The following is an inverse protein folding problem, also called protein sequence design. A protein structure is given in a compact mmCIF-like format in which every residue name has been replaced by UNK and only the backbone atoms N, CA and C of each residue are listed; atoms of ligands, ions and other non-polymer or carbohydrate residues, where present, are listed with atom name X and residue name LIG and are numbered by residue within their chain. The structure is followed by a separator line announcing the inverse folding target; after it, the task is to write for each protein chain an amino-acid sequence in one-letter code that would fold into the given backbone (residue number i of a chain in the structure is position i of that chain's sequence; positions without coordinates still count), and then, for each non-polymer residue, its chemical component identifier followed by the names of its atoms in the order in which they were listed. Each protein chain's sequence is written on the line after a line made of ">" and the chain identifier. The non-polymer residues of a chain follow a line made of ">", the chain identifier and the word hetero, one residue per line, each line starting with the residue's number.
data_IF_924813600880
#
_entry.id   IF_924813600880
#
_cell.length_a   1.000
_cell.length_b   1.000
_cell.length_c   1.000
_cell.angle_alpha   90.00
_cell.angle_beta   90.00
_cell.angle_gamma   90.00
#
_symmetry.space_group_name_H-M   'P 1'
#
loop_
_entity.id
_entity.type
_entity.pdbx_description
1 polymer ?
#
# COMPACT_ATOMS: atom_id res chain seq x y z
N UNK A 1 -23.63 -8.37 -2.46
CA UNK A 1 -22.92 -8.58 -1.75
C UNK A 1 -22.21 -7.09 -1.61
N UNK A 2 -22.25 -6.30 -0.36
CA UNK A 2 -21.88 -4.89 -0.51
C UNK A 2 -20.95 -4.80 0.37
N UNK A 3 -19.69 -3.81 0.07
CA UNK A 3 -18.73 -3.22 0.83
C UNK A 3 -18.71 -3.00 2.04
N UNK A 4 -19.91 -1.76 2.30
CA UNK A 4 -20.00 -1.32 3.30
C UNK A 4 -21.82 -0.98 3.56
N UNK A 5 -21.70 -0.06 5.03
CA UNK A 5 -23.19 0.13 5.06
C UNK A 5 -23.78 1.17 3.93
N UNK A 6 -22.72 1.85 3.64
CA UNK A 6 -23.22 3.41 2.79
C UNK A 6 -23.39 2.68 1.31
N UNK A 7 -22.92 2.04 1.00
CA UNK A 7 -23.21 1.21 -0.40
C UNK A 7 -24.38 0.35 0.05
N UNK A 8 -24.18 -0.62 1.26
CA UNK A 8 -26.25 -0.91 0.96
C UNK A 8 -26.98 0.10 0.75
N UNK A 9 -27.07 0.98 1.46
CA UNK A 9 -27.88 2.50 1.57
C UNK A 9 -28.30 2.70 -0.06
N UNK A 10 -27.03 2.73 -0.95
CA UNK A 10 -27.00 3.32 -2.29
C UNK A 10 -27.85 2.34 -3.09
N UNK A 11 -27.63 0.84 -3.14
CA UNK A 11 -28.36 -0.23 -3.41
C UNK A 11 -29.94 -0.13 -3.16
N UNK A 12 -30.41 0.13 -1.77
CA UNK A 12 -31.24 0.69 -1.27
C UNK A 12 -32.38 1.54 -2.26
N UNK A 13 -31.59 2.27 -2.39
CA UNK A 13 -32.51 3.77 -3.33
C UNK A 13 -32.60 3.35 -4.32
N UNK A 14 -31.91 2.41 -5.26
CA UNK A 14 -32.41 1.95 -6.87
C UNK A 14 -33.45 0.46 -6.34
N UNK A 15 -33.84 0.16 -5.78
CA UNK A 15 -34.94 -0.42 -5.09
C UNK A 15 -34.25 -1.78 -4.97
N UNK A 16 -33.15 -2.54 -4.72
CA UNK A 16 -33.01 -3.58 -4.60
C UNK A 16 -33.46 -4.09 -3.08
N UNK A 17 -33.66 -4.85 -2.93
CA UNK A 17 -34.84 -5.68 -1.83
C UNK A 17 -34.18 -5.97 -0.28
N UNK A 18 -34.50 -5.80 0.65
CA UNK A 18 -33.18 -5.38 2.00
C UNK A 18 -32.59 -6.87 2.43
N UNK A 19 -33.41 -7.66 2.39
CA UNK A 19 -32.92 -8.98 2.34
C UNK A 19 -31.88 -9.47 1.16
N UNK A 20 -31.68 -9.03 0.48
CA UNK A 20 -31.25 -9.57 -1.00
C UNK A 20 -29.44 -9.00 -0.60
N UNK A 21 -29.41 -7.74 0.13
CA UNK A 21 -28.02 -7.02 0.32
C UNK A 21 -27.33 -7.26 1.45
N UNK A 22 -26.28 -8.11 1.55
CA UNK A 22 -25.63 -8.49 2.81
C UNK A 22 -24.10 -7.52 2.48
N UNK A 23 -24.01 -7.03 3.64
CA UNK A 23 -22.47 -6.43 3.93
C UNK A 23 -21.65 -7.53 4.11
N UNK A 24 -20.49 -7.79 3.36
CA UNK A 24 -19.38 -8.54 3.16
C UNK A 24 -18.12 -8.21 3.70
N UNK A 25 -18.34 -6.81 3.07
CA UNK A 25 -16.61 -6.00 3.25
C UNK A 25 -15.96 -6.38 1.79
N UNK A 26 -14.92 -5.29 1.53
CA UNK A 26 -14.61 -5.61 0.41
C UNK A 26 -13.55 -6.91 0.20
N UNK A 27 -13.67 -7.17 -0.41
CA UNK A 27 -12.53 -8.55 -0.85
C UNK A 27 -11.46 -7.96 -1.51
N UNK A 28 -11.44 -6.65 -1.81
CA UNK A 28 -10.20 -5.73 -2.74
C UNK A 28 -9.18 -5.59 -1.24
N UNK A 29 -9.75 -5.64 0.28
CA UNK A 29 -9.27 -5.62 0.91
C UNK A 29 -8.94 -5.72 2.10
N UNK A 30 -9.39 -6.91 1.36
CA UNK A 30 -9.20 -8.64 2.79
C UNK A 30 -8.14 -9.21 2.63
N UNK A 31 -7.02 -9.38 3.81
CA UNK A 31 -6.06 -9.68 4.30
C UNK A 31 -5.56 -11.15 4.45
N UNK A 32 -7.28 -11.68 5.39
CA UNK A 32 -7.13 -12.95 5.64
C UNK A 32 -6.22 -13.83 4.89
N UNK A 33 -5.57 -14.96 5.36
CA UNK A 33 -4.72 -16.07 5.00
C UNK A 33 -3.35 -15.54 3.84
N UNK A 34 -3.11 -14.03 4.05
CA UNK A 34 -2.30 -13.55 3.86
C UNK A 34 -0.70 -13.38 4.57
N UNK A 35 -0.01 -14.18 4.34
CA UNK A 35 0.93 -14.21 5.26
C UNK A 35 1.70 -12.84 5.64
N UNK A 36 2.22 -12.47 6.94
CA UNK A 36 2.54 -11.23 7.27
C UNK A 36 3.70 -11.07 6.28
N UNK A 37 4.12 -9.77 6.32
CA UNK A 37 5.59 -8.97 5.62
C UNK A 37 6.59 -9.79 6.53
N UNK A 38 7.99 -10.08 5.69
CA UNK A 38 9.09 -10.82 6.24
C UNK A 38 9.83 -9.73 6.18
N UNK A 39 10.98 -9.10 7.63
CA UNK A 39 11.74 -8.53 8.03
C UNK A 39 13.27 -9.20 7.32
N UNK A 40 13.27 -9.13 6.03
CA UNK A 40 14.28 -9.43 5.56
C UNK A 40 15.84 -8.47 5.86
N UNK A 41 16.65 -9.97 6.76
CA UNK A 41 17.89 -9.03 6.87
C UNK A 41 18.93 -8.24 5.90
N UNK A 42 19.00 -8.79 5.20
CA UNK A 42 19.53 -8.33 4.04
C UNK A 42 19.55 -6.85 3.85
N UNK A 43 17.82 -6.64 3.60
CA UNK A 43 17.39 -4.83 3.44
C UNK A 43 18.29 -4.22 4.51
N UNK A 44 17.88 -4.84 6.23
CA UNK A 44 18.28 -4.07 7.21
C UNK A 44 19.75 -3.57 6.95
N UNK A 45 21.06 -4.63 6.23
CA UNK A 45 22.00 -4.52 6.22
C UNK A 45 22.08 -3.47 5.30
N UNK A 46 21.39 -3.34 3.74
CA UNK A 46 21.74 -2.57 2.74
C UNK A 46 21.39 -1.06 3.29
N UNK A 47 19.93 -0.55 4.17
CA UNK A 47 19.75 0.25 5.16
C UNK A 47 20.78 0.90 5.86
N UNK A 48 21.12 0.21 6.67
CA UNK A 48 22.46 0.58 7.70
C UNK A 48 23.73 0.92 6.66
N UNK A 49 23.97 0.69 5.43
CA UNK A 49 25.19 1.28 4.93
C UNK A 49 24.36 2.97 4.73
N UNK A 50 23.50 3.24 4.61
CA UNK A 50 23.51 4.65 4.46
C UNK A 50 23.21 5.30 5.49
N UNK A 51 23.67 4.66 6.52
CA UNK A 51 23.90 5.37 8.12
C UNK A 51 22.45 4.49 8.86
N UNK A 52 23.50 4.05 10.19
CA UNK A 52 22.49 3.49 11.55
C UNK A 52 21.18 3.99 11.60
N UNK A 53 20.02 3.86 11.71
CA UNK A 53 19.07 4.20 12.46
C UNK A 53 17.99 5.32 11.98
N UNK A 54 18.53 5.57 10.51
CA UNK A 54 17.76 6.53 10.15
C UNK A 54 16.76 6.44 9.19
N UNK A 55 15.49 7.32 9.63
CA UNK A 55 14.03 6.68 9.27
C UNK A 55 14.20 6.67 8.00
N UNK A 56 13.22 5.51 7.72
CA UNK A 56 12.98 5.12 6.52
C UNK A 56 11.31 5.39 6.09
N UNK A 57 11.64 6.48 5.26
CA UNK A 57 10.63 7.03 3.83
C UNK A 57 10.63 5.74 2.78
N UNK A 58 9.66 5.46 2.50
CA UNK A 58 9.30 4.35 1.79
C UNK A 58 8.21 4.88 0.57
N UNK A 59 8.15 5.70 -0.54
CA UNK A 59 7.61 5.63 -2.19
C UNK A 59 7.18 4.68 -2.32
N UNK A 60 5.98 4.08 -2.22
CA UNK A 60 5.78 2.75 -2.93
C UNK A 60 4.49 2.53 -3.94
N UNK A 61 5.14 1.87 -4.87
CA UNK A 61 4.57 2.29 -6.31
C UNK A 61 4.25 3.43 -7.21
N UNK A 62 5.31 4.01 -7.11
CA UNK A 62 5.93 5.09 -7.16
C UNK A 62 5.50 5.29 -8.90
N UNK A 63 4.73 6.12 -9.44
CA UNK A 63 5.05 6.69 -11.17
C UNK A 63 5.69 7.99 -11.62
N UNK A 64 5.84 8.23 -13.18
CA UNK A 64 6.54 9.44 -12.84
C UNK A 64 6.94 11.02 -12.72
N UNK A 65 7.86 11.45 -12.37
CA UNK A 65 8.04 12.38 -11.10
C UNK A 65 7.48 12.44 -9.97
N UNK A 66 7.11 11.07 -9.70
CA UNK A 66 6.90 11.10 -8.23
C UNK A 66 7.89 10.82 -7.37
N UNK A 67 8.46 10.20 -8.05
CA UNK A 67 10.15 9.59 -7.43
C UNK A 67 11.10 10.98 -6.89
N UNK A 68 11.14 11.61 -7.47
CA UNK A 68 11.68 12.86 -7.13
C UNK A 68 11.52 13.99 -6.13
N UNK A 69 9.99 14.00 -6.34
CA UNK A 69 9.46 15.12 -5.51
C UNK A 69 9.19 14.01 -4.34
N UNK A 70 8.44 12.87 -3.57
CA UNK A 70 9.03 12.39 -2.56
C UNK A 70 10.70 12.31 -1.96
N UNK A 71 11.70 11.64 -2.75
CA UNK A 71 13.08 12.03 -2.45
C UNK A 71 13.44 13.75 -1.71
N UNK A 72 13.47 14.44 -2.85
CA UNK A 72 13.43 15.84 -2.13
C UNK A 72 12.64 16.41 -1.05
N UNK A 73 11.30 15.90 -0.87
CA UNK A 73 10.47 16.08 0.46
C UNK A 73 10.81 15.24 1.76
N UNK A 74 11.65 14.06 1.52
CA UNK A 74 12.08 13.35 2.35
C UNK A 74 13.44 13.57 3.05
N UNK A 75 14.66 14.41 1.83
CA UNK A 75 15.57 14.67 2.46
C UNK A 75 15.89 16.07 2.85
N UNK A 76 14.27 16.66 3.09
CA UNK A 76 14.05 18.08 3.49
C UNK A 76 14.21 17.90 5.31
N UNK A 77 13.75 16.43 5.14
CA UNK A 77 14.11 16.17 6.66
C UNK A 77 15.29 15.69 7.17
N UNK A 78 15.61 16.20 8.55
CA UNK A 78 17.04 15.48 8.95
C UNK A 78 17.31 14.48 9.11
N UNK A 79 18.16 13.35 8.57
CA UNK A 79 18.51 12.39 8.85
C UNK A 79 17.28 11.20 8.56
N UNK A 80 16.91 11.19 7.52
CA UNK A 80 15.64 10.85 6.81
C UNK A 80 16.37 9.79 5.62
N UNK A 81 16.08 8.82 5.59
CA UNK A 81 16.63 8.09 3.93
C UNK A 81 15.09 7.76 3.50
N UNK A 82 15.31 8.49 2.11
CA UNK A 82 14.72 8.21 1.12
C UNK A 82 14.58 6.87 0.42
N UNK A 83 13.46 5.61 0.34
CA UNK A 83 13.82 5.04 -0.68
C UNK A 83 12.49 4.81 -1.65
N UNK A 84 12.64 4.56 -2.55
CA UNK A 84 11.47 4.56 -4.43
C UNK A 84 11.48 3.55 -4.68
N UNK A 85 10.23 2.68 -4.61
CA UNK A 85 9.89 1.54 -5.33
C UNK A 85 9.11 1.97 -6.41
N UNK A 86 9.54 2.05 -7.54
CA UNK A 86 8.18 2.45 -9.10
C UNK A 86 7.90 0.90 -8.92
N UNK A 87 6.89 1.37 -9.52
CA UNK A 87 5.34 0.71 -9.72
C UNK A 87 6.09 -0.03 -10.81
N UNK A 88 6.56 0.46 -12.16
CA UNK A 88 7.57 -0.46 -13.01
C UNK A 88 8.58 -0.23 -12.71
N UNK A 89 9.56 -1.34 -12.20
CA UNK A 89 11.33 -1.63 -11.98
C UNK A 89 11.84 -1.33 -13.49
N UNK A 90 11.45 -1.49 -14.50
CA UNK A 90 12.19 -1.29 -15.96
C UNK A 90 12.08 0.24 -16.14
N UNK A 91 11.56 1.00 -15.38
CA UNK A 91 11.98 2.48 -15.36
C UNK A 91 13.09 2.76 -14.76
N UNK A 92 13.94 1.86 -13.70
CA UNK A 92 14.86 2.31 -13.27
C UNK A 92 15.92 3.31 -13.72
N UNK A 93 16.59 3.04 -15.43
CA UNK A 93 16.95 4.03 -15.87
C UNK A 93 16.47 5.30 -16.12
N UNK A 94 15.52 5.27 -16.04
CA UNK A 94 14.67 6.78 -16.31
C UNK A 94 14.79 7.49 -14.48
N UNK A 95 14.41 6.32 -13.73
CA UNK A 95 14.23 7.07 -12.20
C UNK A 95 15.43 7.28 -11.78
N UNK A 96 16.32 6.32 -11.95
CA UNK A 96 17.83 6.67 -11.41
C UNK A 96 18.35 8.35 -12.10
N UNK A 97 18.01 8.37 -13.28
CA UNK A 97 18.48 9.69 -14.58
C UNK A 97 18.07 11.22 -13.50
N UNK A 98 16.68 10.77 -13.51
CA UNK A 98 15.81 12.03 -13.21
C UNK A 98 16.45 11.89 -11.65
N UNK A 99 16.80 11.89 -10.55
CA UNK A 99 17.07 11.43 -9.14
C UNK A 99 18.69 12.30 -9.27
N UNK A 100 19.12 11.29 -10.69
CA UNK A 100 20.77 12.19 -10.28
C UNK A 100 20.71 13.90 -10.98
N UNK A 101 19.87 14.05 -11.91
CA UNK A 101 19.44 15.16 -12.34
C UNK A 101 19.03 16.13 -10.99
N UNK A 102 18.51 15.89 -10.15
CA UNK A 102 18.04 16.74 -8.96
C UNK A 102 18.68 16.50 -7.70
N UNK A 103 20.13 15.73 -8.32
CA UNK A 103 21.21 16.01 -7.36
C UNK A 103 21.18 14.67 -5.85
N UNK A 104 20.74 13.71 -6.12
CA UNK A 104 21.00 12.68 -5.53
C UNK A 104 21.67 11.91 -5.95
N UNK A 105 22.55 11.06 -5.01
CA UNK A 105 23.29 9.89 -4.94
C UNK A 105 22.48 8.99 -5.50
N UNK A 106 22.38 8.04 -6.37
CA UNK A 106 21.62 6.89 -6.55
C UNK A 106 22.14 6.02 -5.97
N UNK A 107 21.40 4.96 -5.39
CA UNK A 107 21.81 3.55 -5.15
C UNK A 107 20.93 2.82 -5.83
N UNK A 108 20.95 1.35 -6.53
CA UNK A 108 20.04 0.33 -7.07
C UNK A 108 20.07 -0.70 -6.07
N UNK A 109 18.86 -1.24 -6.00
CA UNK A 109 18.88 -2.11 -4.95
C UNK A 109 19.79 -3.36 -5.87
N UNK A 110 19.40 -3.74 -6.83
CA UNK A 110 19.81 -4.74 -7.93
C UNK A 110 21.51 -4.82 -7.95
N UNK A 111 22.18 -3.27 -7.85
CA UNK A 111 23.36 -3.30 -8.00
C UNK A 111 23.95 -2.43 -6.94
N UNK A 112 23.12 -3.00 -5.54
CA UNK A 112 23.66 -2.34 -4.40
C UNK A 112 25.39 -2.13 -4.39
N UNK A 113 25.87 -0.50 -3.70
CA UNK A 113 27.07 -0.34 -3.39
C UNK A 113 26.92 0.59 -2.24
N UNK A 114 27.38 0.43 -1.35
CA UNK A 114 27.61 1.76 -0.28
C UNK A 114 27.38 3.05 -0.64
N UNK A 115 26.99 4.20 -0.46
CA UNK A 115 26.50 5.43 -0.95
C UNK A 115 28.26 6.30 -0.59
N UNK A 116 28.85 6.95 -1.22
CA UNK A 116 29.51 7.43 -0.46
C UNK A 116 29.46 9.00 -0.17
N UNK A 117 28.08 9.88 -0.12
CA UNK A 117 27.61 10.36 0.35
C UNK A 117 25.90 10.22 1.11
N UNK A 118 25.89 9.41 2.09
CA UNK A 118 25.02 8.52 2.56
C UNK A 118 23.72 10.32 2.89
N UNK A 119 24.15 11.46 3.30
CA UNK A 119 22.87 12.18 3.09
C UNK A 119 22.52 13.17 2.28
N UNK A 120 23.71 12.64 0.53
CA UNK A 120 22.25 12.59 -0.27
C UNK A 120 21.82 11.56 -1.37
N UNK A 121 22.18 10.21 -0.14
CA UNK A 121 21.89 8.95 -1.17
C UNK A 121 19.95 8.92 -1.30
N UNK A 122 19.67 8.23 -2.03
CA UNK A 122 18.10 7.75 -2.55
C UNK A 122 18.62 6.15 -2.91
N UNK A 123 17.95 5.14 -2.09
CA UNK A 123 17.66 3.77 -2.14
C UNK A 123 16.48 3.68 -3.49
N UNK A 124 16.80 3.36 -4.74
CA UNK A 124 16.32 2.87 -5.61
C UNK A 124 15.77 1.17 -5.57
N UNK A 125 14.73 0.82 -5.32
CA UNK A 125 14.33 -0.66 -5.31
C UNK A 125 13.61 -0.97 -6.82
N UNK A 126 14.41 -1.36 -7.23
CA UNK A 126 14.75 -1.77 -9.16
C UNK A 126 13.96 -3.14 -9.10
N UNK A 127 13.31 -4.06 -8.30
CA UNK A 127 13.11 -5.45 -8.37
C UNK A 127 11.28 -5.64 -8.26
N UNK A 128 10.78 -6.72 -8.83
CA UNK A 128 9.61 -6.61 -8.10
C UNK A 128 9.45 -8.03 -7.18
N UNK A 129 8.05 -8.08 -6.95
CA UNK A 129 7.83 -9.08 -5.36
C UNK A 129 8.56 -8.61 -4.33
N UNK A 130 9.24 -7.28 -4.13
CA UNK A 130 9.30 -7.25 -2.89
C UNK A 130 9.03 -6.43 -1.91
N UNK A 131 8.17 -5.47 -2.46
CA UNK A 131 7.41 -4.14 -1.59
C UNK A 131 7.09 -4.51 -0.49
N UNK A 132 6.49 -5.67 -0.28
CA UNK A 132 5.81 -5.78 1.38
C UNK A 132 6.99 -6.05 2.16
N UNK A 133 7.71 -6.62 1.80
CA UNK A 133 9.08 -6.56 2.61
C UNK A 133 9.94 -5.42 2.71
N UNK A 134 9.95 -4.45 1.95
CA UNK A 134 10.74 -3.07 1.98
C UNK A 134 9.29 -2.68 2.91
N UNK A 135 8.67 -2.80 2.84
CA UNK A 135 7.67 -2.29 4.24
C UNK A 135 7.66 -2.37 4.98
N UNK A 136 8.12 -4.00 5.31
CA UNK A 136 8.49 -4.53 6.79
C UNK A 136 8.92 -3.55 7.35
N UNK A 137 10.36 -2.80 6.76
CA UNK A 137 11.42 -2.17 7.14
C UNK A 137 11.33 -0.19 7.18
N UNK A 138 10.08 -0.07 6.47
CA UNK A 138 9.56 1.75 6.79
C UNK A 138 8.96 1.86 7.62
N UNK A 139 9.39 3.02 8.40
CA UNK A 139 8.48 3.89 9.53
C UNK A 139 7.48 4.93 8.89
N UNK A 140 7.95 4.94 7.40
CA UNK A 140 6.52 5.92 6.88
C UNK A 140 6.29 5.35 5.87
N UNK A 141 5.31 4.94 5.16
CA UNK A 141 4.65 4.92 3.52
C UNK A 141 4.22 5.97 3.03
N UNK A 142 4.63 6.62 1.51
CA UNK A 142 3.71 7.34 0.69
C UNK A 142 3.38 6.54 -0.70
N UNK A 143 2.28 6.23 -0.51
CA UNK A 143 1.79 6.03 -1.55
C UNK A 143 1.76 6.53 -3.07
N UNK A 144 2.01 5.98 -4.32
CA UNK A 144 2.23 6.12 -5.29
C UNK A 144 1.11 6.07 -6.01
N UNK A 145 1.62 6.65 -7.43
CA UNK A 145 0.23 7.57 -8.44
C UNK A 145 -1.09 8.09 -8.14
N UNK A 146 -0.49 9.14 -6.48
CA UNK A 146 -1.23 9.98 -5.74
C UNK A 146 -1.00 11.19 -6.01
N UNK A 147 0.24 11.27 -5.73
CA UNK A 147 0.88 13.01 -5.80
C UNK A 147 0.40 13.32 -7.16
N UNK A 148 0.84 13.11 -8.70
CA UNK A 148 0.69 13.53 -9.72
C UNK A 148 0.16 12.94 -10.66
N UNK A 149 -0.64 11.56 -10.32
CA UNK A 149 -0.65 10.99 -11.05
C UNK A 149 -2.37 10.99 -10.91
N UNK A 150 -3.14 9.91 -11.49
CA UNK A 150 -4.72 9.81 -11.11
C UNK A 150 -4.95 8.36 -10.52
N UNK A 151 -5.68 7.90 -9.28
CA UNK A 151 -6.24 6.37 -9.24
C UNK A 151 -5.91 5.77 -8.07
N UNK A 152 -4.07 5.96 -8.02
CA UNK A 152 -3.44 5.70 -6.88
C UNK A 152 -3.21 4.50 -6.80
N UNK A 153 -2.37 3.91 -6.05
CA UNK A 153 -1.89 2.97 -5.77
C UNK A 153 -2.70 1.94 -4.42
N UNK A 154 -1.89 0.68 -3.84
CA UNK A 154 -2.42 0.06 -2.54
C UNK A 154 -2.72 0.23 -1.61
N UNK A 155 -3.06 0.88 -0.69
CA UNK A 155 -2.39 1.37 0.69
C UNK A 155 -2.63 0.04 2.07
N UNK A 156 -2.86 -0.90 1.22
CA UNK A 156 -3.56 -1.50 2.54
C UNK A 156 -2.01 -3.08 2.89
N UNK A 157 -0.94 -2.94 2.26
CA UNK A 157 -0.01 -3.24 2.50
C UNK A 157 1.22 -2.59 3.57
N UNK A 158 1.07 -1.50 3.55
CA UNK A 158 1.50 -0.61 4.36
C UNK A 158 0.62 -0.48 5.69
N UNK A 159 -0.60 -0.36 5.61
CA UNK A 159 -1.64 -0.62 6.92
C UNK A 159 -1.49 -1.63 7.58
N UNK A 160 -1.47 -2.76 7.11
CA UNK A 160 -1.12 -4.23 7.51
C UNK A 160 0.27 -4.29 8.36
N UNK A 161 1.17 -3.68 7.37
CA UNK A 161 2.71 -3.49 8.30
C UNK A 161 2.58 -3.17 9.47
N UNK A 162 1.53 -2.12 9.99
CA UNK A 162 1.33 -0.75 10.80
C UNK A 162 2.36 0.25 10.64
N UNK A 163 2.52 0.59 9.53
CA UNK A 163 3.08 1.70 8.83
C UNK A 163 2.20 2.93 8.51
N UNK A 164 2.39 4.00 9.63
CA UNK A 164 2.07 5.40 8.90
C UNK A 164 1.80 5.76 7.27
N UNK A 165 0.65 5.81 6.48
CA UNK A 165 0.59 6.00 5.27
C UNK A 165 -0.03 7.65 4.96
N UNK A 166 0.77 7.84 3.98
CA UNK A 166 0.64 9.23 3.35
C UNK A 166 0.42 8.86 2.13
N UNK A 167 -0.60 10.00 1.36
CA UNK A 167 -0.72 9.59 0.00
C UNK A 167 -1.07 11.21 -0.47
N UNK A 168 -1.40 11.25 -1.98
CA UNK A 168 -2.00 12.83 -2.82
C UNK A 168 -3.48 12.57 -2.39
N UNK A 169 -4.02 13.73 -3.28
CA UNK A 169 -5.17 13.69 -3.71
C UNK A 169 -5.74 12.63 -4.52
N UNK A 170 -4.85 12.01 -5.29
CA UNK A 170 -5.31 11.31 -6.45
C UNK A 170 -5.45 9.57 -5.95
N UNK A 171 -6.57 9.54 -5.13
CA UNK A 171 -7.18 7.91 -4.38
C UNK A 171 -8.20 7.08 -4.96
N UNK A 172 -8.71 7.75 -6.60
CA UNK A 172 -9.53 7.54 -6.99
C UNK A 172 -10.12 5.64 -7.04
N UNK A 173 -8.96 5.11 -7.52
CA UNK A 173 -8.98 3.39 -7.48
C UNK A 173 -9.34 2.93 -5.70
N UNK A 174 -9.05 3.65 -4.75
CA UNK A 174 -9.14 3.31 -3.77
C UNK A 174 -10.05 4.44 -2.60
N UNK A 175 -11.33 5.11 -2.94
CA UNK A 175 -11.69 5.88 -2.49
C UNK A 175 -12.93 5.70 -1.39
N UNK A 176 -13.40 4.93 -1.55
CA UNK A 176 -14.24 3.98 -0.22
C UNK A 176 -13.19 3.57 0.94
N UNK A 177 -12.19 3.35 0.56
CA UNK A 177 -11.39 2.98 2.09
C UNK A 177 -10.83 4.44 2.29
N UNK A 178 -9.87 5.15 1.64
CA UNK A 178 -9.25 6.42 1.62
C UNK A 178 -10.26 7.11 2.79
N UNK A 179 -11.51 7.87 2.26
CA UNK A 179 -12.32 8.82 2.64
C UNK A 179 -12.73 8.34 4.20
N UNK A 180 -13.00 6.82 4.03
CA UNK A 180 -13.14 6.35 5.28
C UNK A 180 -11.79 6.45 6.82
N UNK A 181 -10.57 6.33 5.92
CA UNK A 181 -9.44 6.42 6.27
C UNK A 181 -9.13 7.86 6.76
N UNK A 182 -9.53 8.44 6.04
CA UNK A 182 -9.25 10.09 6.74
C UNK A 182 -9.91 10.12 7.67
N UNK A 183 -11.54 9.86 7.26
CA UNK A 183 -12.63 10.09 8.45
C UNK A 183 -11.74 9.90 10.13
N UNK A 184 -11.34 8.67 9.72
CA UNK A 184 -11.03 8.38 11.03
C UNK A 184 -9.33 8.82 11.19
N UNK A 185 -8.54 9.44 10.63
CA UNK A 185 -7.46 9.93 10.27
C UNK A 185 -6.31 8.80 10.57
N UNK A 186 -6.64 7.58 9.77
CA UNK A 186 -5.67 6.78 9.69
C UNK A 186 -4.95 7.03 8.83
N UNK A 187 -4.99 7.59 7.51
CA UNK A 187 -4.37 8.62 6.68
C UNK A 187 -3.61 10.46 6.85
N UNK A 188 -2.82 10.49 6.34
CA UNK A 188 -2.34 11.88 5.99
C UNK A 188 -2.25 12.26 4.36
N UNK A 189 -3.10 13.25 3.96
CA UNK A 189 -3.23 13.24 2.69
C UNK A 189 -2.48 14.78 2.36
N UNK A 190 -1.96 14.60 1.38
CA UNK A 190 -1.19 15.93 1.07
C UNK A 190 -1.39 15.95 -0.53
N UNK A 191 -0.51 17.65 -0.78
CA UNK A 191 -1.45 18.20 -2.12
C UNK A 191 0.29 19.18 -2.87
N UNK A 192 1.54 19.06 -1.84
CA UNK A 192 2.44 19.11 -2.22
C UNK A 192 3.47 19.02 -1.88
N UNK A 193 4.92 19.00 -2.82
CA UNK A 193 6.25 18.45 -2.04
C UNK A 193 6.31 19.37 -0.31
N UNK A 194 5.76 20.55 -0.05
CA UNK A 194 6.18 20.97 1.06
C UNK A 194 5.11 20.34 2.16
N UNK A 195 3.98 20.33 1.59
CA UNK A 195 2.83 19.50 2.57
C UNK A 195 3.36 17.92 2.88
N UNK A 196 4.24 17.41 2.02
CA UNK A 196 5.03 16.03 2.35
C UNK A 196 6.05 15.90 2.94
N UNK A 197 6.93 17.13 2.85
CA UNK A 197 7.79 16.96 3.74
C UNK A 197 7.52 17.37 5.21
N UNK A 198 6.67 18.95 5.33
CA UNK A 198 5.54 18.64 6.97
C UNK A 198 4.99 17.24 7.18
N UNK A 199 4.26 16.83 6.52
CA UNK A 199 4.14 15.76 7.16
C UNK A 199 5.18 14.42 7.29
N UNK A 200 5.80 14.53 7.04
CA UNK A 200 7.06 13.63 6.60
C UNK A 200 7.53 13.73 8.27
N UNK A 201 8.07 15.15 8.43
CA UNK A 201 8.62 15.66 9.80
C UNK A 201 7.93 15.57 11.30
N UNK A 202 6.66 15.91 10.78
CA UNK A 202 5.56 15.77 11.83
C UNK A 202 5.08 14.17 12.41
N UNK A 203 5.35 13.76 11.50
CA UNK A 203 5.50 12.20 11.80
C UNK A 203 6.32 11.35 12.14
N UNK A 204 7.71 11.57 11.50
CA UNK A 204 8.97 10.96 11.89
C UNK A 204 9.44 11.50 13.71
N UNK A 205 8.94 12.78 14.12
CA UNK A 205 9.01 13.94 14.98
C UNK A 205 8.14 13.32 16.01
N UNK A 206 6.98 12.65 15.79
CA UNK A 206 6.14 12.62 17.47
C UNK A 206 5.36 10.95 16.85
N UNK A 207 6.21 9.84 17.56
CA UNK A 207 6.02 8.55 17.90
C UNK A 207 4.62 8.15 18.35
N UNK A 208 4.24 8.79 19.33
CA UNK A 208 2.50 8.88 19.34
C UNK A 208 1.80 9.07 18.34
N UNK A 209 1.88 9.91 17.67
CA UNK A 209 1.19 10.70 16.20
C UNK A 209 1.29 8.96 15.43
N UNK A 210 2.15 8.53 15.30
CA UNK A 210 2.70 7.12 13.83
C UNK A 210 2.04 6.45 14.44
N UNK A 211 1.99 5.81 16.02
CA UNK A 211 1.16 5.12 16.33
C UNK A 211 -0.21 4.65 16.50
N UNK A 212 -0.97 6.14 16.82
CA UNK A 212 -2.01 6.06 17.07
C UNK A 212 -2.66 6.27 15.34
N UNK A 213 -2.27 6.77 14.61
CA UNK A 213 -2.56 6.76 13.05
C UNK A 213 -2.63 5.34 12.65
N UNK A 214 -1.40 4.45 12.57
CA UNK A 214 -1.29 3.31 12.39
C UNK A 214 -2.58 2.33 12.53
N UNK A 215 -2.50 2.28 14.50
CA UNK A 215 -4.18 1.62 14.59
C UNK A 215 -5.37 2.31 14.38
N UNK A 216 -5.37 3.43 13.87
CA UNK A 216 -6.74 3.82 13.44
C UNK A 216 -7.45 3.33 11.79
N UNK A 217 -5.86 3.41 11.01
CA UNK A 217 -5.90 2.90 10.04
C UNK A 217 -6.00 1.09 9.52
N UNK A 218 -5.27 0.34 10.81
CA UNK A 218 -5.69 -0.85 11.44
C UNK A 218 -6.97 -1.46 11.63
N UNK A 219 -7.42 -0.47 12.16
CA UNK A 219 -8.94 -0.87 12.99
C UNK A 219 -10.41 -1.12 11.18
N UNK A 220 -9.93 0.47 10.79
CA UNK A 220 -10.33 0.37 9.03
C UNK A 220 -10.32 -0.99 8.67
N UNK A 221 -9.26 -1.58 8.42
CA UNK A 221 -9.20 -2.63 7.48
C UNK A 221 -9.74 -3.95 8.32
N UNK A 222 -9.86 -3.79 9.53
CA UNK A 222 -10.68 -4.85 9.92
C UNK A 222 -12.32 -5.73 9.74
N UNK A 223 -12.78 -4.61 9.35
CA UNK A 223 -14.08 -4.73 8.73
C UNK A 223 -14.21 -5.73 7.37
N UNK A 224 -12.96 -5.49 6.82
CA UNK A 224 -12.85 -5.97 5.47
C UNK A 224 -12.23 -7.79 5.55
N UNK A 225 -11.69 -7.50 6.67
CA UNK A 225 -11.17 -9.07 7.23
C UNK A 225 -12.01 -10.60 6.89
N UNK A 226 -11.84 -11.24 6.10
CA UNK A 226 -12.90 -12.10 5.60
C UNK A 226 -14.03 -12.03 4.62
N UNK A 227 -13.90 -10.59 4.09
CA UNK A 227 -14.91 -10.40 3.20
C UNK A 227 -14.92 -11.53 1.88
N UNK A 228 -13.69 -12.47 1.97
CA UNK A 228 -13.57 -13.31 0.39
C UNK A 228 -14.55 -14.69 0.85
N UNK A 229 -14.09 -14.67 2.14
CA UNK A 229 -15.04 -15.94 2.89
C UNK A 229 -16.61 -16.31 2.57
N UNK A 230 -17.25 -14.71 3.68
CA UNK A 230 -17.78 -14.55 3.53
C UNK A 230 -18.87 -14.00 2.42
N UNK A 231 -18.13 -13.90 1.12
CA UNK A 231 -18.50 -13.74 -0.21
C UNK A 231 -18.69 -14.91 -0.62
N UNK A 232 -17.71 -15.68 -0.72
CA UNK A 232 -17.79 -17.28 -0.92
C UNK A 232 -18.26 -18.16 -0.43
N UNK A 233 -19.43 -18.12 0.49
CA UNK A 233 -20.47 -18.70 1.85
C UNK A 233 -21.68 -18.04 1.17
N UNK A 234 -21.87 -16.88 0.48
CA UNK A 234 -22.94 -16.31 -0.07
C UNK A 234 -23.21 -17.19 -1.23
N UNK A 235 -22.53 -16.92 -2.13
CA UNK A 235 -22.54 -17.51 -3.34
C UNK A 235 -22.84 -19.16 -3.94
N UNK A 236 -22.06 -20.17 -2.40
CA UNK A 236 -22.33 -21.67 -2.78
C UNK A 236 -23.71 -21.49 -1.88
N UNK A 237 -24.73 -21.22 -1.14
CA UNK A 237 -26.02 -20.80 -0.76
C UNK A 237 -26.61 -20.38 -1.97
N UNK A 238 -26.23 -20.01 -2.95
CA UNK A 238 -27.15 -19.04 -4.23
C UNK A 238 -26.74 -20.72 -5.35
N UNK A 239 -25.91 -21.28 -5.31
CA UNK A 239 -25.70 -22.01 -6.36
C UNK A 239 -26.80 -23.18 -6.05
N UNK A 240 -27.58 -23.40 -7.44
CA UNK A 240 -28.44 -24.25 -7.64
C UNK A 240 -27.85 -26.15 -7.12
N UNK A 241 -28.73 -26.67 -5.70
CA UNK A 241 -28.05 -28.00 -5.63
C UNK A 241 -27.17 -28.85 -6.34
N UNK A 242 -25.94 -28.73 -5.83
CA UNK A 242 -25.08 -29.96 -6.77
C UNK A 242 -26.20 -31.22 -7.30
N UNK A 243 -26.37 -31.98 -7.94
CA UNK A 243 -26.89 -33.15 -8.48
C UNK A 243 -25.90 -34.58 -8.17
N UNK A 244 -25.45 -34.53 -7.06
CA UNK A 244 -24.70 -36.03 -6.92
C UNK A 244 -25.90 -36.51 -6.91
N UNK A 245 -26.07 -37.31 -8.30
CA UNK A 245 -26.89 -38.67 -8.85
C UNK A 245 -25.77 -38.70 -9.85
N UNK A 246 -24.78 -40.08 -9.54
CA UNK A 246 -24.32 -40.83 -10.51
C UNK A 246 -25.13 -41.44 -10.72
N UNK A 247 -25.67 -41.78 -12.35
CA UNK A 247 -26.18 -42.46 -13.07
C UNK A 247 -24.71 -43.27 -13.35
N UNK A 248 -24.54 -44.46 -13.37
CA UNK A 248 -23.25 -44.95 -14.41
C UNK A 248 -23.70 -44.62 -15.58
N UNK A 249 -22.88 -44.27 -16.63
CA UNK A 249 -23.37 -44.34 -18.14
C UNK A 249 -23.56 -45.60 -18.59
N UNK A 250 -23.87 -46.41 -19.90
CA UNK A 250 -24.37 -47.65 -20.21
C UNK A 250 -22.81 -48.78 -20.00
N UNK A 251 -22.98 -49.69 -20.35
CA UNK A 251 -22.03 -50.87 -20.18
C UNK A 251 -22.23 -51.03 -22.00
N UNK A 252 -20.66 -50.92 -22.63
CA UNK A 252 -20.42 -51.53 -23.70
C UNK A 252 -20.07 -52.84 -23.41
N UNK A 253 -20.32 -53.71 -24.10
CA UNK A 253 -19.76 -55.01 -24.47
C UNK A 253 -20.51 -55.64 -25.09
N UNK A 254 -19.64 -56.58 -25.70
CA UNK A 254 -18.39 -56.86 -26.59
C UNK A 254 -17.87 -56.37 -27.62
#
# INVERSE_FOLDING_TARGET
>A
CAQADEHAETWREIGVRREAIVVTGSVKFDQEGIPPPVTRGEFGVMLNAFGRGRPVVLAASTHPGEEVLVARAAAGVPGVLPVVLPRHAERRREVRRELEQAGFEVVLRSEFREPEDPSRAVLVVDSTGELRDWTAHADLVVIGKSLLARGGQNPVEAIEAGVPVVCGLHMENFEPLISELRTKGGVRTVSSEAGLEDAIAALLGRARERTSMAKRAAAVLTRHRGATARTRELLAELAPGGTTDGEPGPHLEP
#
